data_IF_995542780835
#
_entry.id   IF_995542780835
#
_cell.length_a   1.000
_cell.length_b   1.000
_cell.length_c   1.000
_cell.angle_alpha   90.00
_cell.angle_beta   90.00
_cell.angle_gamma   90.00
#
_symmetry.space_group_name_H-M   'P 1'
#
loop_
_entity.id
_entity.type
_entity.pdbx_description
1 polymer ?
#
# COMPACT_ATOMS: atom_id res chain seq x y z
N UNK A 1 -7.46 -10.32 -8.33
CA UNK A 1 -7.05 -10.56 -7.34
C UNK A 1 -6.69 -9.92 -5.90
N UNK A 2 -6.90 -10.55 -5.05
CA UNK A 2 -6.80 -9.84 -3.74
C UNK A 2 -5.12 -9.86 -3.08
N UNK A 3 -4.83 -8.74 -3.05
CA UNK A 3 -3.47 -8.77 -2.01
C UNK A 3 -3.45 -7.97 -0.28
N UNK A 4 -2.67 -9.15 0.34
CA UNK A 4 -2.79 -8.12 1.99
C UNK A 4 -1.92 -8.28 2.05
N UNK A 5 -1.61 -7.15 2.70
CA UNK A 5 -0.09 -6.28 3.39
C UNK A 5 -0.38 -6.66 5.44
N UNK A 6 0.04 -7.37 6.20
CA UNK A 6 0.09 -7.55 7.14
C UNK A 6 1.20 -6.80 7.78
N UNK A 7 0.17 -5.82 8.61
CA UNK A 7 1.30 -4.80 9.43
C UNK A 7 2.61 -4.05 8.86
N UNK A 8 1.94 -3.67 7.39
CA UNK A 8 3.22 -3.32 6.81
C UNK A 8 4.06 -2.22 7.75
N UNK A 9 5.66 -2.35 7.08
CA UNK A 9 6.31 -1.13 8.25
C UNK A 9 7.16 -0.31 7.17
N UNK A 10 7.35 -0.63 5.74
CA UNK A 10 7.75 0.03 5.05
C UNK A 10 7.24 0.94 3.81
N UNK A 11 7.67 2.10 4.39
CA UNK A 11 6.10 2.76 3.21
C UNK A 11 6.43 2.97 2.08
N UNK A 12 8.04 2.63 1.33
CA UNK A 12 8.30 2.63 -0.08
C UNK A 12 7.81 1.05 -0.47
N UNK A 13 7.79 -0.29 0.27
CA UNK A 13 7.24 -1.31 -0.03
C UNK A 13 6.00 -1.33 -0.14
N UNK A 14 4.80 -0.84 0.28
CA UNK A 14 3.78 -0.12 0.03
C UNK A 14 3.24 0.24 -0.80
N UNK A 15 4.21 1.25 -1.22
CA UNK A 15 3.89 2.19 -2.64
C UNK A 15 3.88 1.83 -3.51
N UNK A 16 5.12 0.84 -3.78
CA UNK A 16 5.58 0.01 -5.01
C UNK A 16 4.65 -1.33 -5.13
N UNK A 17 3.96 -1.86 -4.26
CA UNK A 17 2.97 -2.61 -4.24
C UNK A 17 1.39 -2.16 -4.66
N UNK A 18 1.37 -0.80 -3.96
CA UNK A 18 0.38 0.05 -4.75
C UNK A 18 0.16 0.00 -5.91
N UNK A 19 0.97 0.58 -6.88
CA UNK A 19 1.35 0.61 -7.66
C UNK A 19 0.97 -0.62 -9.26
N UNK A 20 1.73 -1.90 -8.46
CA UNK A 20 1.64 -3.03 -8.90
C UNK A 20 0.12 -3.35 -9.10
N UNK A 21 -0.68 -3.01 -7.67
CA UNK A 21 -2.23 -3.38 -7.94
C UNK A 21 -2.67 -2.50 -8.82
N UNK A 22 -2.70 -1.27 -8.73
CA UNK A 22 -3.24 -0.43 -9.94
C UNK A 22 -3.02 -1.00 -11.25
N UNK A 23 -1.84 -1.08 -11.90
CA UNK A 23 -1.29 -1.90 -12.84
C UNK A 23 -2.06 -2.88 -13.32
N UNK A 24 -2.44 -4.17 -12.16
CA UNK A 24 -3.11 -5.10 -12.61
C UNK A 24 -4.80 -5.27 -12.27
N UNK A 25 -4.89 -4.62 -11.94
CA UNK A 25 -6.80 -4.37 -11.42
C UNK A 25 -6.50 -5.50 -9.77
N UNK A 26 -6.06 -5.32 -9.28
CA UNK A 26 -5.53 -5.84 -8.48
C UNK A 26 -6.07 -4.93 -7.10
N UNK A 27 -6.96 -5.94 -5.78
CA UNK A 27 -7.46 -5.03 -4.65
C UNK A 27 -6.46 -5.18 -3.43
N UNK A 28 -6.21 -4.35 -2.85
CA UNK A 28 -4.99 -4.14 -1.75
C UNK A 28 -5.70 -4.19 -0.51
N UNK A 29 -5.39 -4.61 0.28
CA UNK A 29 -5.79 -4.87 1.91
C UNK A 29 -4.35 -4.04 2.81
N UNK A 30 -4.90 -3.17 3.62
CA UNK A 30 -3.63 -2.98 4.51
C UNK A 30 -4.75 -3.38 6.07
N UNK A 31 -3.83 -4.45 6.38
CA UNK A 31 -4.00 -5.01 7.94
C UNK A 31 -3.22 -4.09 9.14
N UNK A 32 -3.86 -3.03 10.06
CA UNK A 32 -3.51 -2.27 11.29
C UNK A 32 -2.78 -3.39 11.88
N UNK A 33 -1.79 -2.69 12.92
CA UNK A 33 -1.08 -1.02 12.77
C UNK A 33 -0.10 -1.39 11.56
N UNK A 34 -0.16 -0.13 10.94
CA UNK A 34 1.12 0.21 10.13
C UNK A 34 2.00 1.26 10.45
N UNK A 35 3.18 0.77 10.59
CA UNK A 35 4.64 1.31 10.98
C UNK A 35 4.73 2.40 10.16
N UNK A 36 4.40 3.23 9.42
CA UNK A 36 4.20 4.65 9.08
C UNK A 36 2.70 5.51 8.54
N UNK A 37 3.17 6.34 8.59
CA UNK A 37 1.97 7.14 8.62
C UNK A 37 1.25 7.09 6.88
N UNK A 38 -0.14 6.54 6.94
CA UNK A 38 -0.84 6.93 5.66
C UNK A 38 -0.93 8.36 5.35
N UNK A 39 -0.75 9.29 6.07
CA UNK A 39 -1.08 10.84 6.18
C UNK A 39 -0.01 11.38 5.06
N UNK A 40 1.15 10.64 5.28
CA UNK A 40 2.33 10.89 4.48
C UNK A 40 2.02 10.75 2.72
N UNK A 41 2.63 12.35 2.68
CA UNK A 41 2.48 12.71 1.41
C UNK A 41 2.62 11.89 -0.01
N UNK A 42 3.30 10.77 0.35
CA UNK A 42 3.51 9.50 -0.62
C UNK A 42 2.26 8.60 -1.21
N UNK A 43 1.11 8.41 -0.17
CA UNK A 43 0.07 7.50 -0.62
C UNK A 43 -0.81 8.52 -1.67
N UNK A 44 -0.69 9.93 -1.12
CA UNK A 44 -1.89 10.48 -2.08
C UNK A 44 -1.39 11.10 -3.82
N UNK A 45 -0.37 10.52 -4.13
CA UNK A 45 0.22 10.10 -5.47
C UNK A 45 0.32 8.77 -5.94
N UNK A 46 -0.28 8.03 -5.51
CA UNK A 46 -0.54 6.39 -5.74
C UNK A 46 -1.57 6.60 -6.79
N UNK A 47 -2.39 7.45 -6.80
CA UNK A 47 -3.73 7.28 -7.76
C UNK A 47 -3.25 7.65 -9.53
#
# INVERSE_FOLDING_TARGET
MKIVLFQPQIPQNTGNIVRTCAATNSSLILVRPLGFSTQDRWLKRAG
#
